data_IF_320075568790
#
_entry.id   IF_320075568790
#
_cell.length_a   1.000
_cell.length_b   1.000
_cell.length_c   1.000
_cell.angle_alpha   90.00
_cell.angle_beta   90.00
_cell.angle_gamma   90.00
#
_symmetry.space_group_name_H-M   'P 1'
#
loop_
_entity.id
_entity.type
_entity.pdbx_description
1 polymer ?
#
# COMPACT_ATOMS: atom_id res chain seq x y z
N UNK A 1 34.42 3.38 -21.74
CA UNK A 1 33.36 4.24 -21.32
C UNK A 1 32.76 4.26 -22.48
N UNK A 2 31.60 3.51 -22.80
CA UNK A 2 30.00 3.65 -23.57
C UNK A 2 29.33 2.50 -23.64
N UNK A 3 29.64 1.61 -22.71
CA UNK A 3 28.51 0.42 -22.60
C UNK A 3 27.92 0.00 -21.07
N UNK A 4 27.65 1.28 -20.58
CA UNK A 4 26.89 1.42 -19.39
C UNK A 4 25.69 2.64 -19.06
N UNK A 5 25.38 2.65 -20.57
CA UNK A 5 24.28 3.72 -20.24
C UNK A 5 22.56 3.22 -20.93
N UNK A 6 22.67 1.96 -21.40
CA UNK A 6 21.80 2.02 -22.36
C UNK A 6 20.75 0.58 -21.31
N UNK A 7 20.75 0.66 -19.89
CA UNK A 7 20.22 -0.36 -19.45
C UNK A 7 18.98 0.56 -18.55
N UNK A 8 18.80 1.84 -18.74
CA UNK A 8 17.71 2.78 -18.00
C UNK A 8 16.71 2.79 -18.57
N UNK A 9 16.62 2.49 -20.26
CA UNK A 9 16.27 2.73 -21.27
C UNK A 9 14.90 2.26 -21.60
N UNK A 10 15.36 1.06 -21.58
CA UNK A 10 14.50 -0.07 -22.32
C UNK A 10 13.54 -1.61 -21.62
N UNK A 11 12.52 -0.92 -20.86
CA UNK A 11 11.48 -1.26 -20.68
C UNK A 11 10.17 -0.65 -20.41
N UNK A 12 10.60 0.40 -21.36
CA UNK A 12 9.11 1.01 -21.68
C UNK A 12 8.04 0.48 -22.90
N UNK A 13 8.01 -0.73 -23.16
CA UNK A 13 7.63 -1.80 -24.21
C UNK A 13 7.59 -3.00 -23.93
N UNK A 14 6.57 -3.22 -23.00
CA UNK A 14 5.83 -4.27 -23.07
C UNK A 14 4.50 -4.48 -22.57
N UNK A 15 3.52 -3.76 -23.19
CA UNK A 15 2.10 -3.83 -23.24
C UNK A 15 1.55 -5.58 -22.94
N UNK A 16 2.21 -6.10 -22.29
CA UNK A 16 1.07 -7.35 -21.79
C UNK A 16 -0.15 -7.51 -20.59
N UNK A 17 -0.81 -6.94 -21.32
CA UNK A 17 -2.19 -6.85 -20.39
C UNK A 17 -3.00 -7.84 -19.65
N UNK A 18 -2.59 -8.04 -18.57
CA UNK A 18 -2.93 -8.56 -17.34
C UNK A 18 -4.03 -7.76 -17.14
N UNK A 19 -5.27 -7.65 -16.50
CA UNK A 19 -6.15 -7.02 -15.94
C UNK A 19 -5.85 -7.16 -14.62
N UNK A 20 -4.90 -6.30 -13.81
CA UNK A 20 -4.15 -6.57 -12.40
C UNK A 20 -4.39 -5.32 -11.62
N UNK A 21 -5.88 -4.11 -12.49
CA UNK A 21 -6.23 -3.39 -11.35
C UNK A 21 -7.97 -3.92 -11.31
N UNK A 22 -8.75 -4.42 -9.76
CA UNK A 22 -9.84 -4.54 -9.79
C UNK A 22 -10.61 -3.61 -9.32
N UNK A 23 -9.91 -2.72 -9.34
CA UNK A 23 -10.33 -0.84 -8.76
C UNK A 23 -10.26 0.32 -9.58
N UNK A 24 -10.91 0.79 -10.86
CA UNK A 24 -10.83 1.57 -12.13
C UNK A 24 -11.74 2.51 -11.83
N UNK A 25 -11.71 3.02 -12.49
CA UNK A 25 -12.74 4.44 -13.36
C UNK A 25 -12.79 4.19 -14.87
N UNK A 26 -14.22 4.60 -15.42
CA UNK A 26 -14.13 4.57 -16.79
C UNK A 26 -13.33 6.03 -17.32
N UNK A 27 -13.36 5.53 -18.99
CA UNK A 27 -13.15 6.45 -19.64
C UNK A 27 -13.64 8.32 -19.16
N UNK A 28 -13.46 9.31 -19.48
CA UNK A 28 -13.91 10.69 -18.89
C UNK A 28 -14.15 11.03 -17.38
N UNK A 29 -13.60 10.56 -16.68
CA UNK A 29 -13.18 10.64 -15.26
C UNK A 29 -12.40 11.45 -15.17
N UNK A 30 -13.12 12.77 -15.06
CA UNK A 30 -11.91 13.77 -14.65
C UNK A 30 -10.88 13.80 -13.77
N UNK A 31 -9.59 13.92 -13.61
CA UNK A 31 -9.06 13.51 -12.62
C UNK A 31 -8.37 15.41 -12.35
N UNK A 32 -8.25 15.90 -10.72
CA UNK A 32 -7.50 16.92 -10.54
C UNK A 32 -5.82 17.06 -10.90
N UNK A 33 -5.23 17.91 -11.84
CA UNK A 33 -4.09 18.00 -11.67
C UNK A 33 -3.35 19.52 -11.51
N UNK A 34 -2.09 19.87 -11.69
CA UNK A 34 -1.88 20.93 -11.40
C UNK A 34 -1.64 22.08 -12.26
N UNK A 35 -2.21 21.48 -13.60
CA UNK A 35 -2.73 22.06 -14.89
C UNK A 35 -4.60 22.12 -15.50
N UNK A 36 -5.30 21.77 -13.95
CA UNK A 36 -6.46 21.71 -13.88
C UNK A 36 -6.87 20.50 -14.60
N UNK A 37 -8.40 20.03 -14.65
CA UNK A 37 -9.18 18.45 -15.04
C UNK A 37 -8.31 17.85 -15.99
N UNK A 38 -7.89 16.85 -15.88
CA UNK A 38 -7.69 15.86 -16.90
C UNK A 38 -8.75 14.44 -17.19
N UNK A 39 -8.84 13.96 -18.36
CA UNK A 39 -9.52 12.59 -18.40
C UNK A 39 -8.54 11.35 -18.04
N UNK A 40 -8.84 10.59 -16.71
CA UNK A 40 -8.24 9.66 -16.77
C UNK A 40 -7.72 9.27 -17.38
N UNK A 41 -8.11 8.45 -18.77
CA UNK A 41 -7.10 7.78 -19.97
C UNK A 41 -6.19 8.77 -20.39
N UNK A 42 -6.38 10.34 -20.54
CA UNK A 42 -5.22 11.12 -20.78
C UNK A 42 -3.80 11.17 -19.59
N UNK A 43 -4.39 10.39 -18.25
CA UNK A 43 -2.72 11.27 -17.43
C UNK A 43 -2.03 10.26 -17.79
N UNK A 44 -0.44 10.38 -17.69
CA UNK A 44 0.42 10.25 -18.07
C UNK A 44 1.56 9.92 -16.90
N UNK A 45 2.37 8.86 -17.28
CA UNK A 45 3.68 9.02 -15.74
C UNK A 45 3.94 10.29 -15.61
N UNK A 46 4.94 10.98 -14.82
CA UNK A 46 4.97 12.57 -14.62
C UNK A 46 4.01 13.27 -14.48
N UNK A 47 2.38 13.44 -14.45
CA UNK A 47 1.88 14.38 -14.55
C UNK A 47 1.69 14.67 -12.99
N UNK A 48 1.73 15.71 -12.41
CA UNK A 48 1.31 16.29 -11.03
C UNK A 48 -0.45 16.24 -10.58
N UNK A 49 -0.84 14.99 -10.19
CA UNK A 49 -2.01 14.70 -9.33
C UNK A 49 -2.89 14.97 -7.85
N UNK A 50 -3.76 15.70 -7.94
CA UNK A 50 -3.95 16.25 -5.68
C UNK A 50 -4.65 14.25 -5.88
N UNK A 51 -3.42 14.32 -4.12
CA UNK A 51 -3.96 13.54 -3.96
C UNK A 51 -3.46 13.97 -1.88
N UNK A 52 -3.60 13.11 -0.88
CA UNK A 52 -3.97 13.40 0.07
C UNK A 52 -3.08 12.24 1.15
N UNK A 53 -1.98 13.20 1.82
CA UNK A 53 -1.34 11.97 2.89
C UNK A 53 -2.23 11.59 4.05
N UNK A 54 -2.80 10.36 4.03
CA UNK A 54 -3.63 9.60 5.33
C UNK A 54 -3.41 10.36 6.68
N UNK A 55 -1.32 10.25 6.54
CA UNK A 55 -0.76 10.10 8.02
C UNK A 55 -0.73 11.30 8.11
N UNK A 56 -0.26 12.95 7.42
CA UNK A 56 0.00 14.05 7.71
C UNK A 56 -1.49 14.78 7.38
N UNK A 57 -2.57 14.21 7.10
CA UNK A 57 -3.50 15.40 6.29
C UNK A 57 -3.48 15.99 5.87
N UNK A 58 -2.20 16.22 4.77
CA UNK A 58 -1.53 17.15 3.73
C UNK A 58 -2.07 17.10 2.70
N UNK A 59 -2.86 17.62 1.95
CA UNK A 59 -3.29 17.34 0.68
C UNK A 59 -2.63 18.25 -0.47
N UNK A 60 -1.54 17.66 -1.47
CA UNK A 60 -0.75 18.48 -2.45
C UNK A 60 -0.70 17.31 -3.80
N UNK A 61 0.07 18.10 -4.60
CA UNK A 61 0.38 17.87 -5.83
C UNK A 61 1.44 16.39 -5.62
N UNK A 62 1.21 15.01 -6.21
CA UNK A 62 1.92 13.98 -6.59
C UNK A 62 2.07 13.27 -7.84
N UNK A 63 3.28 12.87 -7.87
CA UNK A 63 3.68 12.35 -8.87
C UNK A 63 2.77 10.87 -9.53
N UNK A 64 2.40 10.85 -10.85
CA UNK A 64 2.13 9.84 -11.06
C UNK A 64 3.25 8.67 -11.54
N UNK A 65 3.43 7.69 -11.43
CA UNK A 65 4.50 6.64 -11.31
C UNK A 65 4.41 5.48 -11.99
N UNK A 66 3.00 5.33 -12.49
CA UNK A 66 2.53 3.93 -13.37
C UNK A 66 1.01 3.87 -13.42
N UNK A 67 0.63 3.60 -14.72
CA UNK A 67 -0.39 3.74 -15.15
C UNK A 67 -1.12 2.01 -15.29
N UNK A 68 -2.57 1.62 -15.13
CA UNK A 68 -3.09 0.47 -15.12
C UNK A 68 -4.65 1.08 -16.27
N UNK A 69 -4.74 -0.15 -16.83
CA UNK A 69 -5.83 0.17 -17.47
C UNK A 69 -6.30 -2.12 -17.61
N UNK A 70 -7.59 -1.28 -17.93
CA UNK A 70 -8.55 -3.04 -17.74
C UNK A 70 -9.85 -2.82 -18.26
N UNK A 71 -10.42 -3.59 -18.20
CA UNK A 71 -11.78 -3.95 -18.93
C UNK A 71 -13.06 -4.07 -18.21
N UNK A 72 -13.53 -3.78 -17.76
CA UNK A 72 -14.84 -4.33 -16.51
C UNK A 72 -16.41 -4.32 -17.66
N UNK A 73 -17.16 -5.90 -17.16
CA UNK A 73 -17.96 -5.99 -17.51
C UNK A 73 -19.82 -5.92 -16.73
N UNK A 74 -19.13 -5.12 -15.64
CA UNK A 74 -19.61 -4.28 -14.71
C UNK A 74 -19.42 -3.34 -13.92
N UNK A 75 -20.25 -2.15 -14.04
CA UNK A 75 -19.85 -1.00 -13.62
C UNK A 75 -20.93 -0.06 -13.15
N UNK A 76 -20.64 0.82 -12.11
CA UNK A 76 -21.16 1.64 -10.94
C UNK A 76 -21.48 2.46 -11.69
N UNK A 77 -22.42 3.17 -11.62
CA UNK A 77 -22.75 5.17 -11.97
C UNK A 77 -23.11 5.81 -10.67
N UNK A 78 -22.32 5.98 -9.82
CA UNK A 78 -22.52 6.89 -8.58
C UNK A 78 -22.86 8.53 -8.99
N UNK A 79 -23.66 9.15 -9.14
CA UNK A 79 -24.00 10.28 -9.11
C UNK A 79 -24.12 10.91 -7.75
N UNK A 80 -23.01 12.47 -7.71
CA UNK A 80 -23.04 12.98 -6.61
C UNK A 80 -22.56 14.44 -7.06
N UNK A 81 -23.50 15.07 -5.92
CA UNK A 81 -23.48 16.61 -6.32
C UNK A 81 -23.94 17.04 -7.57
N UNK A 82 -25.38 16.20 -8.91
CA UNK A 82 -25.35 16.22 -9.89
C UNK A 82 -24.38 15.27 -10.94
N UNK A 83 -23.15 15.52 -10.94
CA UNK A 83 -21.97 14.39 -11.23
C UNK A 83 -21.80 13.57 -11.43
N UNK A 84 -21.52 12.75 -12.31
CA UNK A 84 -21.51 11.04 -12.81
C UNK A 84 -20.06 10.48 -12.29
N UNK A 85 -20.08 9.50 -11.77
CA UNK A 85 -18.99 9.16 -11.51
C UNK A 85 -18.78 7.25 -11.71
N UNK A 86 -18.64 7.13 -13.39
CA UNK A 86 -18.27 5.67 -13.56
C UNK A 86 -17.10 4.73 -12.91
N UNK A 87 -17.05 3.98 -12.06
CA UNK A 87 -16.47 3.26 -11.72
C UNK A 87 -16.50 1.36 -11.36
N UNK A 88 -15.38 0.44 -11.30
CA UNK A 88 -15.89 -0.67 -11.12
C UNK A 88 -16.62 -0.99 -9.45
N UNK A 89 -16.71 -2.08 -9.32
CA UNK A 89 -17.39 -2.53 -7.91
C UNK A 89 -16.59 -2.31 -6.80
N UNK A 90 -15.00 -2.54 -6.99
CA UNK A 90 -14.10 -2.61 -6.02
C UNK A 90 -13.27 -1.13 -6.00
N UNK A 91 -13.56 -0.59 -6.39
CA UNK A 91 -12.93 1.02 -6.35
C UNK A 91 -13.57 1.21 -4.76
N UNK A 92 -12.52 1.71 -4.22
CA UNK A 92 -12.36 2.56 -2.76
C UNK A 92 -12.98 4.06 -2.66
N UNK A 93 -14.04 4.50 -1.89
CA UNK A 93 -14.28 5.91 -1.71
C UNK A 93 -13.86 6.15 -0.09
N UNK A 94 -13.87 7.16 0.39
CA UNK A 94 -13.79 7.97 1.55
C UNK A 94 -14.95 8.45 1.97
N UNK A 95 -15.55 7.65 2.94
CA UNK A 95 -17.19 8.06 3.50
C UNK A 95 -16.84 8.11 5.15
N UNK A 96 -17.57 9.53 4.77
CA UNK A 96 -17.44 10.23 6.23
C UNK A 96 -18.01 9.44 7.72
N UNK A 97 -17.61 9.34 8.74
CA UNK A 97 -17.56 8.66 9.64
C UNK A 97 -17.84 7.15 9.33
N UNK A 98 -17.23 6.62 8.10
CA UNK A 98 -17.36 5.23 7.93
C UNK A 98 -15.80 4.51 7.09
N UNK A 99 -15.39 5.55 6.93
CA UNK A 99 -13.80 5.53 5.97
C UNK A 99 -13.83 4.61 4.83
N UNK A 100 -12.79 3.89 3.91
CA UNK A 100 -12.93 3.31 2.85
C UNK A 100 -13.94 2.53 2.64
N UNK A 101 -14.85 2.72 1.75
CA UNK A 101 -15.36 1.73 1.68
C UNK A 101 -15.78 1.72 -0.59
N UNK A 102 -16.07 0.25 -0.50
CA UNK A 102 -16.01 -0.29 -2.12
C UNK A 102 -17.16 0.27 -2.72
N UNK A 103 -16.82 0.91 -3.80
CA UNK A 103 -18.33 1.34 -5.01
C UNK A 103 -19.46 0.45 -4.84
N UNK A 104 -19.54 -1.36 -4.84
CA UNK A 104 -20.38 -2.29 -4.33
C UNK A 104 -21.25 -1.92 -3.20
N UNK A 105 -20.45 -1.62 -2.16
CA UNK A 105 -21.44 -0.97 -0.97
C UNK A 105 -21.81 -0.30 -0.53
N UNK A 106 -21.82 1.29 -1.36
CA UNK A 106 -22.19 2.61 -1.05
C UNK A 106 -23.52 2.21 -1.44
N UNK A 107 -24.34 3.65 -0.87
CA UNK A 107 -25.89 3.66 -0.71
C UNK A 107 -26.09 5.21 -1.00
N UNK A 108 -27.34 5.56 -1.68
CA UNK A 108 -27.79 7.06 -1.58
C UNK A 108 -27.64 7.61 -0.39
N UNK A 109 -27.32 9.10 -0.24
CA UNK A 109 -27.49 9.54 1.14
C UNK A 109 -25.55 9.42 1.77
N UNK A 110 -25.03 8.20 1.36
CA UNK A 110 -23.71 8.26 2.01
C UNK A 110 -22.91 9.18 1.62
N UNK A 111 -22.12 10.17 2.65
CA UNK A 111 -21.60 11.61 2.66
C UNK A 111 -20.38 11.20 1.65
N UNK A 112 -19.39 11.20 1.28
CA UNK A 112 -18.23 11.43 0.01
C UNK A 112 -17.77 12.32 0.40
N UNK A 113 -15.99 12.98 0.72
CA UNK A 113 -15.19 13.76 0.89
C UNK A 113 -13.88 14.40 0.12
N UNK A 114 -14.62 15.83 -0.02
CA UNK A 114 -13.63 16.71 -0.88
C UNK A 114 -12.13 16.65 -0.05
N UNK A 115 -11.38 17.58 -0.92
CA UNK A 115 -10.11 17.77 0.15
C UNK A 115 -10.20 18.54 0.97
N UNK A 116 -11.22 19.32 1.15
CA UNK A 116 -10.99 20.36 2.21
C UNK A 116 -12.28 20.13 3.20
N UNK A 117 -12.73 18.60 3.32
CA UNK A 117 -13.51 18.27 4.14
C UNK A 117 -14.92 18.61 4.29
N UNK A 118 -15.33 18.96 2.68
CA UNK A 118 -16.65 19.78 2.03
C UNK A 118 -17.05 17.58 2.11
N UNK A 119 -18.37 17.85 2.87
CA UNK A 119 -19.08 16.24 2.37
C UNK A 119 -20.18 16.34 1.48
N UNK A 120 -20.40 15.73 0.49
CA UNK A 120 -21.63 15.66 -0.64
C UNK A 120 -22.21 14.32 -0.37
N UNK A 121 -23.62 14.11 -0.69
CA UNK A 121 -24.36 13.08 -0.56
C UNK A 121 -24.50 12.23 -1.79
N UNK A 122 -24.37 11.12 -1.73
CA UNK A 122 -24.79 10.33 -2.78
C UNK A 122 -25.91 10.31 -3.71
N UNK A 123 -26.51 10.96 -4.79
CA UNK A 123 -27.60 11.15 -4.91
C UNK A 123 -28.62 10.39 -5.45
N UNK A 124 -27.54 9.25 -6.54
CA UNK A 124 -28.03 8.33 -6.66
C UNK A 124 -27.02 6.87 -6.85
N UNK A 125 -27.05 5.42 -7.25
CA UNK A 125 -26.52 4.42 -7.71
C UNK A 125 -26.95 4.00 -8.68
N UNK A 126 -26.47 3.68 -10.07
CA UNK A 126 -26.77 2.53 -11.10
C UNK A 126 -25.83 1.83 -10.91
N UNK A 127 -26.60 0.64 -11.52
CA UNK A 127 -25.65 -0.64 -11.79
C UNK A 127 -25.79 -1.40 -13.43
N UNK A 128 -24.77 -1.68 -14.03
CA UNK A 128 -25.12 -1.87 -15.60
C UNK A 128 -24.06 -2.93 -15.79
N UNK A 129 -24.37 -3.79 -16.65
CA UNK A 129 -24.08 -5.18 -16.79
C UNK A 129 -23.23 -5.03 -18.61
N UNK A 130 -22.15 -3.96 -18.50
CA UNK A 130 -21.72 -3.60 -19.83
C UNK A 130 -20.11 -3.39 -19.91
N UNK A 131 -19.67 -3.66 -20.65
CA UNK A 131 -18.07 -3.73 -21.60
C UNK A 131 -17.51 -2.15 -21.12
N UNK A 132 -17.17 -1.93 -20.05
CA UNK A 132 -16.21 -0.55 -20.32
C UNK A 132 -14.46 -0.52 -20.30
N UNK A 133 -14.09 0.36 -20.90
CA UNK A 133 -13.00 0.48 -20.83
C UNK A 133 -12.49 1.09 -19.53
N UNK A 134 -11.45 0.42 -18.70
CA UNK A 134 -11.49 1.27 -16.91
C UNK A 134 -9.54 1.60 -17.18
N UNK A 135 -9.41 2.38 -16.36
CA UNK A 135 -8.29 3.13 -15.94
C UNK A 135 -8.22 3.60 -14.78
N UNK A 136 -6.77 3.60 -14.10
CA UNK A 136 -6.58 4.09 -12.81
C UNK A 136 -4.78 3.64 -12.80
N UNK A 137 -4.37 4.81 -11.49
CA UNK A 137 -2.90 5.30 -11.55
C UNK A 137 -2.34 5.16 -10.32
N UNK A 138 -0.82 4.26 -10.44
CA UNK A 138 -0.05 4.92 -9.21
C UNK A 138 0.29 5.93 -8.95
N UNK A 139 0.37 7.02 -7.74
CA UNK A 139 0.48 8.06 -7.07
C UNK A 139 2.17 8.16 -6.13
N UNK A 140 2.68 8.96 -6.21
CA UNK A 140 4.21 8.83 -5.25
C UNK A 140 3.67 9.18 -3.96
N UNK A 141 4.11 8.49 -3.23
CA UNK A 141 4.70 8.32 -1.56
C UNK A 141 3.09 8.27 -0.80
N UNK A 142 2.09 8.04 -1.74
CA UNK A 142 0.76 7.73 -1.45
C UNK A 142 -0.17 7.19 -2.11
N UNK A 143 -1.19 6.62 -1.83
CA UNK A 143 -2.06 5.45 -2.90
C UNK A 143 -3.52 6.21 -2.77
N UNK A 144 -3.67 7.47 -3.00
CA UNK A 144 -5.29 8.32 -3.62
C UNK A 144 -5.19 9.10 -4.42
N UNK A 145 -6.12 9.98 -5.00
CA UNK A 145 -6.62 11.00 -5.61
C UNK A 145 -7.66 11.63 -5.69
N UNK A 146 -7.94 12.68 -6.09
CA UNK A 146 -9.44 13.43 -6.46
C UNK A 146 -9.91 12.86 -7.40
N UNK A 147 -11.10 12.77 -7.65
CA UNK A 147 -11.94 12.80 -8.99
C UNK A 147 -12.87 13.65 -9.04
N UNK A 148 -13.44 13.54 -10.49
CA UNK A 148 -14.34 15.63 -10.60
C UNK A 148 -14.03 16.53 -10.08
N UNK A 149 -15.06 17.50 -10.93
CA UNK A 149 -14.98 18.84 -10.19
C UNK A 149 -15.76 18.70 -8.63
N UNK A 150 -16.16 18.05 -8.02
CA UNK A 150 -16.34 18.04 -6.62
C UNK A 150 -15.04 17.34 -5.70
N UNK A 151 -13.94 16.95 -6.97
CA UNK A 151 -13.40 16.44 -5.59
C UNK A 151 -13.41 15.25 -4.67
N UNK A 152 -14.10 14.05 -5.58
CA UNK A 152 -14.28 13.20 -4.23
C UNK A 152 -12.97 12.50 -4.34
N UNK A 153 -12.60 11.77 -3.19
CA UNK A 153 -11.49 11.28 -2.42
C UNK A 153 -12.00 9.70 -2.63
N UNK A 154 -10.80 9.25 -3.48
CA UNK A 154 -10.53 7.80 -3.78
C UNK A 154 -9.22 7.46 -3.75
N UNK A 155 -9.45 6.03 -3.57
CA UNK A 155 -7.91 5.21 -2.96
C UNK A 155 -7.73 4.30 -4.46
N UNK A 156 -6.18 4.53 -5.07
CA UNK A 156 -6.34 3.69 -5.81
C UNK A 156 -5.42 2.02 -5.71
N UNK A 157 -6.21 1.31 -4.99
CA UNK A 157 -6.26 0.41 -4.64
C UNK A 157 -5.68 -1.09 -5.79
N UNK A 158 -4.85 -1.21 -5.83
CA UNK A 158 -4.16 -2.44 -6.82
C UNK A 158 -4.41 -3.31 -5.77
N UNK A 159 -5.44 -4.79 -6.05
CA UNK A 159 -5.67 -5.88 -5.59
C UNK A 159 -4.05 -6.98 -5.71
N UNK A 160 -4.20 -7.21 -4.69
CA UNK A 160 -2.49 -7.71 -4.02
C UNK A 160 -1.61 -8.71 -4.89
N UNK A 161 -2.24 -8.67 -6.78
CA UNK A 161 -1.54 -9.83 -6.98
C UNK A 161 0.29 -9.19 -7.86
N UNK A 162 0.16 -7.64 -7.55
CA UNK A 162 1.69 -7.25 -8.30
C UNK A 162 2.67 -7.40 -7.14
N UNK A 163 2.28 -7.73 -5.59
CA UNK A 163 3.37 -8.28 -4.57
C UNK A 163 3.77 -9.72 -4.88
N UNK A 164 2.90 -10.36 -5.47
CA UNK A 164 3.10 -12.07 -6.09
C UNK A 164 4.73 -11.73 -7.00
N UNK A 165 3.75 -10.88 -8.19
CA UNK A 165 4.24 -11.17 -9.24
C UNK A 165 6.14 -9.89 -8.99
N UNK A 166 6.09 -9.22 -8.63
CA UNK A 166 7.25 -8.52 -8.12
C UNK A 166 8.43 -9.11 -6.93
N UNK A 167 7.84 -10.06 -6.35
CA UNK A 167 8.16 -11.27 -5.36
C UNK A 167 8.91 -12.15 -5.70
N UNK A 168 8.07 -12.48 -6.86
CA UNK A 168 8.67 -13.39 -8.43
C UNK A 168 9.59 -13.70 -8.75
N UNK A 169 9.73 -12.16 -9.89
CA UNK A 169 11.07 -11.24 -10.58
C UNK A 169 11.65 -11.18 -9.36
N UNK A 170 12.09 -10.38 -8.22
CA UNK A 170 13.07 -10.22 -7.14
C UNK A 170 13.63 -11.54 -6.69
N UNK A 171 13.05 -12.46 -5.88
CA UNK A 171 13.45 -13.96 -6.20
C UNK A 171 14.55 -14.89 -7.16
N UNK A 172 14.28 -14.47 -8.52
CA UNK A 172 14.47 -14.95 -9.66
C UNK A 172 15.54 -14.13 -9.97
N UNK A 173 15.89 -12.80 -9.57
CA UNK A 173 17.12 -12.20 -9.86
C UNK A 173 17.83 -12.45 -9.38
N UNK A 174 17.54 -12.24 -7.71
CA UNK A 174 18.62 -13.03 -6.29
C UNK A 174 18.78 -14.47 -6.83
N UNK A 175 18.55 -15.49 -7.14
CA UNK A 175 18.71 -16.63 -7.72
C UNK A 175 19.44 -16.67 -8.45
N UNK A 176 19.72 -15.86 -9.63
CA UNK A 176 20.58 -15.56 -10.95
C UNK A 176 21.82 -15.52 -10.34
N UNK A 177 21.86 -13.91 -9.49
CA UNK A 177 22.92 -13.18 -8.84
C UNK A 177 23.54 -14.22 -8.08
N UNK A 178 23.15 -14.83 -7.25
CA UNK A 178 23.79 -16.20 -6.12
C UNK A 178 24.76 -17.06 -7.18
N UNK A 179 23.52 -17.68 -8.17
CA UNK A 179 24.42 -18.87 -8.72
C UNK A 179 25.19 -18.41 -9.61
N UNK A 180 25.76 -16.67 -9.82
CA UNK A 180 27.17 -16.90 -10.62
C UNK A 180 28.01 -16.23 -9.16
N UNK A 181 27.72 -15.49 -8.37
CA UNK A 181 28.75 -15.54 -7.33
C UNK A 181 29.44 -17.10 -6.86
N UNK A 182 28.34 -17.90 -6.39
CA UNK A 182 28.92 -19.55 -6.41
C UNK A 182 30.12 -20.15 -7.27
N UNK A 183 29.45 -19.69 -8.95
CA UNK A 183 30.91 -20.00 -9.52
C UNK A 183 32.28 -19.34 -9.43
N UNK A 184 32.44 -18.32 -8.97
CA UNK A 184 33.41 -17.33 -8.77
C UNK A 184 34.52 -17.36 -7.48
N UNK A 185 33.81 -18.72 -6.47
CA UNK A 185 34.44 -18.50 -5.36
C UNK A 185 35.59 -19.48 -4.75
N UNK A 186 35.90 -19.99 -5.63
CA UNK A 186 36.38 -21.34 -5.73
C UNK A 186 38.51 -21.13 -5.99
N UNK A 187 38.91 -20.16 -5.24
CA UNK A 187 40.35 -20.18 -4.89
C UNK A 187 40.60 -19.11 -3.69
N UNK A 188 40.67 -19.55 -2.64
CA UNK A 188 42.16 -19.19 -1.54
C UNK A 188 41.28 -19.68 0.05
N UNK A 189 43.07 -20.95 0.35
CA UNK A 189 42.15 -21.39 1.39
C UNK A 189 43.39 -20.37 2.54
N UNK A 190 42.94 -20.49 4.16
CA UNK A 190 43.72 -19.58 4.91
C UNK A 190 42.92 -20.13 6.21
N UNK A 191 43.82 -20.87 6.86
CA UNK A 191 43.00 -21.25 8.38
C UNK A 191 42.96 -20.57 9.40
N UNK A 192 42.27 -20.39 10.34
CA UNK A 192 42.09 -20.51 11.60
C UNK A 192 41.49 -19.45 12.24
N UNK A 193 40.44 -19.22 13.22
CA UNK A 193 40.14 -20.11 14.61
C UNK A 193 38.92 -19.81 15.04
N UNK A 194 38.67 -20.82 16.00
CA UNK A 194 37.48 -21.25 16.88
C UNK A 194 36.24 -19.99 17.19
N UNK A 195 35.53 -20.28 16.92
CA UNK A 195 34.15 -19.07 17.81
C UNK A 195 33.17 -19.23 16.83
N UNK A 196 32.04 -20.26 17.07
CA UNK A 196 30.59 -20.60 16.79
C UNK A 196 29.75 -19.69 18.00
N UNK A 197 29.80 -18.58 17.41
CA UNK A 197 28.90 -17.50 18.16
C UNK A 197 27.45 -17.68 17.03
N UNK A 198 26.37 -18.28 17.87
CA UNK A 198 25.27 -18.57 17.03
C UNK A 198 24.92 -16.87 17.32
N UNK A 199 24.99 -16.37 16.48
CA UNK A 199 24.31 -14.93 16.84
C UNK A 199 22.96 -15.25 16.43
N UNK A 200 21.80 -15.13 17.23
CA UNK A 200 20.74 -15.13 17.73
C UNK A 200 20.14 -13.81 17.10
N UNK A 201 19.14 -13.56 16.64
CA UNK A 201 18.80 -12.09 16.14
C UNK A 201 18.61 -11.18 17.05
N UNK A 202 19.46 -10.07 17.25
CA UNK A 202 19.70 -9.34 17.77
C UNK A 202 18.72 -8.46 17.71
N UNK A 203 17.60 -8.12 18.97
CA UNK A 203 16.67 -7.01 19.27
C UNK A 203 16.60 -5.96 18.04
N UNK A 204 15.52 -5.85 17.03
CA UNK A 204 15.33 -5.34 16.07
C UNK A 204 14.87 -3.83 16.68
N UNK A 205 14.32 -3.60 17.88
CA UNK A 205 13.39 -2.42 18.34
C UNK A 205 14.58 -1.54 19.30
N UNK A 206 15.47 -2.15 20.07
CA UNK A 206 16.22 -1.56 20.78
C UNK A 206 16.51 -0.24 20.68
N UNK A 207 16.86 0.29 21.49
CA UNK A 207 16.50 2.31 22.17
C UNK A 207 15.89 2.73 20.71
N UNK A 208 14.66 2.28 20.34
CA UNK A 208 13.84 3.06 19.54
C UNK A 208 12.48 3.67 19.87
N UNK A 209 11.88 4.73 19.55
CA UNK A 209 11.01 5.06 19.65
C UNK A 209 9.49 4.04 18.78
N UNK A 210 8.71 4.11 19.37
CA UNK A 210 7.65 4.12 18.89
C UNK A 210 7.30 4.60 17.39
N UNK A 211 7.86 5.65 17.05
CA UNK A 211 7.64 6.22 15.98
C UNK A 211 8.65 5.72 14.48
N UNK A 212 9.77 5.56 14.87
CA UNK A 212 10.86 4.99 14.60
C UNK A 212 10.67 3.34 14.25
N UNK A 213 10.10 2.59 15.29
CA UNK A 213 9.28 1.71 15.07
C UNK A 213 7.83 1.43 13.90
N UNK A 214 7.34 2.77 14.04
CA UNK A 214 6.16 2.59 12.90
C UNK A 214 7.04 2.77 11.76
N UNK A 215 7.37 3.42 11.69
CA UNK A 215 8.50 3.80 10.14
C UNK A 215 8.73 2.82 9.59
N UNK A 216 9.83 1.78 10.28
CA UNK A 216 10.26 0.51 10.26
C UNK A 216 9.28 -0.76 9.63
N UNK A 217 7.97 -0.44 10.38
CA UNK A 217 7.06 -1.30 10.10
C UNK A 217 6.32 -0.92 8.86
N UNK A 218 6.13 0.42 8.22
CA UNK A 218 5.37 1.07 6.91
C UNK A 218 6.73 0.94 6.02
N UNK A 219 7.79 1.12 6.20
CA UNK A 219 8.54 1.40 5.23
C UNK A 219 9.19 -0.51 4.97
N UNK A 220 9.02 -1.38 5.97
CA UNK A 220 8.47 -2.93 5.58
C UNK A 220 7.17 -3.42 4.93
N UNK A 221 6.46 -2.31 4.53
CA UNK A 221 4.96 -2.95 3.95
C UNK A 221 4.12 -3.62 5.29
N UNK A 222 4.10 -3.95 6.25
CA UNK A 222 3.62 -4.33 7.46
C UNK A 222 2.04 -3.85 7.03
N UNK A 223 0.70 -4.14 7.69
CA UNK A 223 -0.46 -4.23 7.41
C UNK A 223 -0.81 -3.48 9.02
N UNK A 224 -1.53 -2.18 9.46
CA UNK A 224 -2.00 -1.74 10.13
C UNK A 224 -3.11 -2.52 10.60
N UNK A 225 -3.41 -2.71 12.01
CA UNK A 225 -4.87 -3.13 12.61
C UNK A 225 -5.20 -2.95 13.34
N UNK A 226 -6.49 -2.41 13.53
CA UNK A 226 -7.17 -1.48 14.58
C UNK A 226 -7.04 -0.09 14.58
N UNK A 227 -7.27 0.42 15.41
CA UNK A 227 -7.52 2.36 15.11
C UNK A 227 -6.41 2.85 15.58
N UNK A 228 -5.69 2.88 15.98
CA UNK A 228 -4.25 3.18 16.23
C UNK A 228 -2.75 2.65 16.77
N UNK A 229 -2.06 2.04 15.80
CA UNK A 229 -0.76 1.32 16.12
C UNK A 229 0.01 2.03 17.16
N UNK A 230 0.35 3.73 17.31
CA UNK A 230 0.84 4.11 18.27
C UNK A 230 0.71 4.52 19.46
N UNK A 231 -0.50 4.75 19.37
CA UNK A 231 -1.54 4.46 20.65
C UNK A 231 -2.05 3.49 21.46
N UNK A 232 -1.28 2.45 21.20
CA UNK A 232 -1.22 0.63 21.87
C UNK A 232 -3.08 0.53 21.61
N UNK A 233 -3.60 0.78 20.43
CA UNK A 233 -5.21 0.69 20.33
C UNK A 233 -5.43 -0.88 18.72
N UNK A 234 -3.97 -0.24 18.67
CA UNK A 234 -3.81 -1.39 17.15
C UNK A 234 -2.28 -2.10 16.86
N UNK A 235 -2.05 -2.78 15.95
CA UNK A 235 -0.92 -3.66 15.77
C UNK A 235 -0.12 -3.31 14.35
N UNK A 236 0.66 -4.43 13.89
CA UNK A 236 1.10 -4.24 12.75
C UNK A 236 1.05 -6.11 12.42
N UNK A 237 0.79 -6.20 11.15
CA UNK A 237 0.40 -7.88 10.70
C UNK A 237 1.80 -7.83 9.39
N UNK A 238 2.32 -8.59 9.23
CA UNK A 238 3.38 -8.99 8.40
C UNK A 238 2.69 -9.95 7.07
N UNK A 239 2.61 -9.30 6.13
CA UNK A 239 1.80 -10.03 5.02
C UNK A 239 2.17 -10.67 4.62
N UNK A 240 3.51 -11.54 4.57
CA UNK A 240 4.34 -12.46 4.26
C UNK A 240 4.12 -13.53 4.76
N UNK A 241 4.05 -13.08 6.60
CA UNK A 241 4.03 -14.10 7.41
C UNK A 241 2.63 -14.72 8.08
N UNK A 242 1.88 -13.93 8.29
CA UNK A 242 0.84 -13.55 8.72
C UNK A 242 0.79 -13.05 10.41
N UNK A 243 2.54 -12.70 10.46
CA UNK A 243 2.50 -12.29 12.36
C UNK A 243 2.45 -10.98 12.96
N UNK A 244 1.80 -11.21 13.48
CA UNK A 244 1.48 -9.88 14.60
C UNK A 244 2.30 -8.95 15.21
N UNK A 245 2.78 -7.72 15.48
CA UNK A 245 3.48 -7.29 16.42
C UNK A 245 2.32 -5.99 16.79
N UNK A 246 2.56 -5.82 17.97
CA UNK A 246 1.96 -4.73 18.79
C UNK A 246 2.68 -3.82 19.59
N UNK A 247 2.58 -2.40 19.65
CA UNK A 247 3.24 -1.37 20.09
C UNK A 247 2.59 -1.23 21.80
N UNK A 248 3.39 -1.73 22.30
CA UNK A 248 2.73 -1.80 24.01
C UNK A 248 3.62 -0.41 24.64
N UNK A 249 3.27 0.73 25.60
CA UNK A 249 3.53 1.43 26.01
C UNK A 249 4.18 1.24 27.39
N UNK A 250 4.02 -0.21 28.10
CA UNK A 250 4.57 -0.23 29.02
C UNK A 250 3.70 0.45 30.12
N UNK A 251 3.87 -0.15 31.07
CA UNK A 251 2.76 0.68 32.56
C UNK A 251 2.89 -0.09 33.61
N UNK A 252 2.17 0.66 34.73
CA UNK A 252 2.17 -0.03 36.37
C UNK A 252 0.58 -0.75 36.23
N UNK A 253 1.02 -1.90 36.22
CA UNK A 253 -0.06 -3.07 36.18
C UNK A 253 0.14 -3.62 37.83
N UNK A 254 -0.82 -4.70 37.81
CA UNK A 254 -1.18 -5.36 39.33
C UNK A 254 0.10 -6.20 39.45
N UNK A 255 1.08 -6.43 38.58
CA UNK A 255 1.75 -7.44 38.70
C UNK A 255 3.60 -6.62 39.06
N UNK A 256 3.04 -4.98 38.68
CA UNK A 256 4.53 -4.53 38.93
C UNK A 256 4.65 -3.72 37.22
N UNK A 257 5.80 -3.09 37.65
CA UNK A 257 5.87 -1.78 35.89
C UNK A 257 6.33 -2.79 35.13
N UNK A 258 5.89 -2.35 34.34
CA UNK A 258 6.08 -3.40 32.58
C UNK A 258 6.76 -2.19 31.64
N UNK A 259 8.09 -2.34 31.22
CA UNK A 259 8.68 -1.59 30.38
C UNK A 259 7.72 -1.12 29.20
N UNK A 260 8.43 -0.19 27.73
CA UNK A 260 7.78 -0.26 26.69
C UNK A 260 8.72 -1.31 25.88
N UNK A 261 7.31 -1.80 25.07
CA UNK A 261 7.70 -2.97 24.42
C UNK A 261 7.37 -3.18 23.19
N UNK A 262 7.62 -4.50 21.96
CA UNK A 262 6.81 -5.26 21.06
C UNK A 262 6.76 -6.02 21.52
N UNK A 263 5.71 -6.56 21.24
CA UNK A 263 4.72 -7.50 21.71
C UNK A 263 4.54 -8.46 20.33
N UNK A 264 4.54 -9.68 20.27
CA UNK A 264 4.86 -10.49 18.89
C UNK A 264 4.41 -11.53 19.12
N UNK A 265 2.87 -11.80 18.35
CA UNK A 265 1.88 -12.42 18.80
C UNK A 265 2.02 -14.18 17.82
N UNK A 266 1.55 -15.13 17.79
CA UNK A 266 1.31 -16.36 17.40
C UNK A 266 0.64 -16.56 15.90
N UNK A 267 0.87 -17.08 15.51
CA UNK A 267 -0.12 -17.64 14.17
C UNK A 267 -1.80 -18.21 14.62
N UNK A 268 -2.58 -17.78 14.41
CA UNK A 268 -4.17 -18.51 14.48
C UNK A 268 -4.08 -19.82 14.15
N UNK A 269 -3.51 -19.97 12.90
CA UNK A 269 -3.33 -21.76 12.62
C UNK A 269 -2.07 -22.76 13.10
N UNK A 270 -1.54 -22.75 14.28
CA UNK A 270 -0.40 -22.47 14.38
C UNK A 270 0.55 -24.14 13.99
N UNK A 271 0.98 -24.08 12.84
CA UNK A 271 1.68 -25.30 12.27
C UNK A 271 3.35 -25.41 12.62
N UNK A 272 3.37 -23.78 12.59
CA UNK A 272 5.18 -23.49 13.03
C UNK A 272 5.93 -23.37 13.99
N UNK A 273 4.99 -23.57 15.17
CA UNK A 273 5.63 -23.83 16.32
C UNK A 273 6.10 -22.45 17.50
N UNK A 274 6.10 -21.52 17.02
CA UNK A 274 7.32 -20.89 17.22
C UNK A 274 6.62 -19.73 18.37
N UNK A 275 7.16 -19.33 19.67
CA UNK A 275 6.80 -18.72 20.85
C UNK A 275 6.16 -17.16 20.49
N UNK A 276 5.19 -16.90 21.05
CA UNK A 276 5.15 -15.50 21.41
C UNK A 276 6.55 -14.72 22.21
N UNK A 277 6.97 -13.62 21.63
CA UNK A 277 8.09 -12.84 21.95
C UNK A 277 7.75 -11.17 22.27
N UNK A 278 8.21 -10.87 23.65
CA UNK A 278 8.76 -9.47 23.89
C UNK A 278 10.01 -9.00 23.19
N UNK A 279 9.43 -8.24 23.36
CA UNK A 279 11.17 -7.22 22.76
C UNK A 279 10.78 -6.05 23.63
N UNK A 280 11.23 -5.80 24.34
CA UNK A 280 11.71 -4.67 25.40
C UNK A 280 12.48 -3.18 24.54
N UNK A 281 11.92 -2.14 24.52
CA UNK A 281 12.49 -1.05 23.74
C UNK A 281 13.91 -0.57 24.83
N UNK A 282 13.82 -0.50 25.99
CA UNK A 282 15.32 -0.21 26.73
C UNK A 282 16.57 -0.73 26.96
N UNK A 283 17.46 -0.16 27.24
CA UNK A 283 18.97 -0.42 27.39
C UNK A 283 19.13 -1.89 27.34
#
# INVERSE_FOLDING_TARGET
MKKFIALVLLMALSFTSLPLAYADFANGTLVQTETGFKPIEQIRVGDLVYAKDETTGKTEYHRVIQLFQGQADKTYHITVNGIPITTTGEHPFWVHGQGWLEARHLKAGDLLQSPEGTHYPIDRIEIKNNSASTYNFGVEGVHNYFVTESEIWTHNFVAPIERAIVQVFAKNAAKSAAKNVVQNSGKSVGKASKGSISKGLSNPFKGKTFREIDDMFMKKRFERRGNDPLNGRGGYVNPTTGRSYYLDRGGYYKRGYEPPHVDVNRLKNNKSGLPKKKYFLGE
#
